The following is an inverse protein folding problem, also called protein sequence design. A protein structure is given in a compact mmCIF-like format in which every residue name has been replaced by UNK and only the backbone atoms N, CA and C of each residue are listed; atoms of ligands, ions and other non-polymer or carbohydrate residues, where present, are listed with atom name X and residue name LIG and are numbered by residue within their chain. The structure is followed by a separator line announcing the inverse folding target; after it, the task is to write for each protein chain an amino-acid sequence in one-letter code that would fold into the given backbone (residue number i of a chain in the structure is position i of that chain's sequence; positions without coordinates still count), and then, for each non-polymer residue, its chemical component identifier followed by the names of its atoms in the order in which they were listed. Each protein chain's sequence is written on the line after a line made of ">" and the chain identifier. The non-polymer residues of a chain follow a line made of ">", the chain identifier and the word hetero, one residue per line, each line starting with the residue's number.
data_IF_370623302887
#
_entry.id   IF_370623302887
#
_cell.length_a   1.000
_cell.length_b   1.000
_cell.length_c   1.000
_cell.angle_alpha   90.00
_cell.angle_beta   90.00
_cell.angle_gamma   90.00
#
_symmetry.space_group_name_H-M   'P 1'
#
loop_
_entity.id
_entity.type
_entity.pdbx_description
1 polymer ?
#
# COMPACT_ATOMS: atom_id res chain seq x y z
N UNK A 1 -16.51 -45.88 41.58
CA UNK A 1 -15.92 -46.19 40.43
C UNK A 1 -16.19 -45.43 39.21
N UNK A 2 -15.56 -44.67 38.66
CA UNK A 2 -15.54 -43.88 37.62
C UNK A 2 -14.78 -43.42 36.36
N UNK A 3 -15.09 -44.24 35.25
CA UNK A 3 -13.83 -44.15 34.64
C UNK A 3 -13.77 -43.07 33.42
N UNK A 4 -12.69 -42.42 33.73
CA UNK A 4 -12.74 -40.92 32.76
C UNK A 4 -11.76 -41.26 31.51
N UNK A 5 -12.93 -41.66 30.30
CA UNK A 5 -12.25 -41.59 28.47
C UNK A 5 -11.63 -40.72 28.63
N UNK A 6 -10.76 -40.65 27.96
CA UNK A 6 -9.48 -40.08 27.78
C UNK A 6 -9.66 -39.83 25.82
N UNK A 7 -10.40 -38.95 25.32
CA UNK A 7 -10.62 -38.75 24.00
C UNK A 7 -9.42 -38.12 23.45
N UNK A 8 -8.39 -38.96 22.50
CA UNK A 8 -7.27 -38.38 21.89
C UNK A 8 -7.50 -37.57 20.59
N UNK A 9 -7.49 -36.28 20.82
CA UNK A 9 -7.57 -35.28 19.84
C UNK A 9 -6.46 -35.18 18.59
N UNK A 10 -6.68 -36.06 17.46
CA UNK A 10 -5.87 -36.39 16.35
C UNK A 10 -5.67 -35.23 15.54
N UNK A 11 -4.58 -34.29 16.31
CA UNK A 11 -4.21 -32.99 15.70
C UNK A 11 -3.70 -33.23 13.74
N UNK A 12 -4.75 -32.83 13.02
CA UNK A 12 -4.24 -32.75 11.36
C UNK A 12 -3.49 -31.68 11.31
N UNK A 13 -2.30 -32.08 11.11
CA UNK A 13 -1.24 -30.64 10.76
C UNK A 13 -1.59 -30.60 9.03
N UNK A 14 -2.64 -29.93 8.40
CA UNK A 14 -2.41 -29.49 7.29
C UNK A 14 -1.52 -28.72 6.69
N UNK A 15 -0.82 -29.14 5.62
CA UNK A 15 0.46 -28.60 5.57
C UNK A 15 0.30 -27.34 4.59
N UNK A 16 0.52 -26.27 5.09
CA UNK A 16 0.09 -24.83 4.70
C UNK A 16 0.29 -24.61 2.79
N UNK A 17 -0.43 -24.99 2.07
CA UNK A 17 -0.43 -24.01 0.67
C UNK A 17 0.09 -22.96 1.03
N UNK A 18 1.69 -22.99 0.12
CA UNK A 18 2.33 -21.68 0.37
C UNK A 18 1.72 -21.17 -0.57
N UNK A 19 1.35 -19.96 -0.85
CA UNK A 19 0.61 -19.25 -1.56
C UNK A 19 1.99 -17.98 -2.09
N UNK A 20 2.08 -18.16 -3.29
CA UNK A 20 3.09 -17.57 -3.93
C UNK A 20 2.78 -16.35 -3.94
N UNK A 21 3.51 -15.58 -3.49
CA UNK A 21 3.51 -14.15 -2.74
C UNK A 21 4.15 -13.28 -3.95
N UNK A 22 3.48 -12.42 -3.68
CA UNK A 22 3.97 -11.48 -5.09
C UNK A 22 5.02 -10.97 -4.63
N UNK A 23 6.47 -11.19 -5.73
CA UNK A 23 7.72 -10.49 -5.07
C UNK A 23 7.38 -9.11 -4.43
N UNK A 24 8.21 -9.17 -3.59
CA UNK A 24 8.60 -7.56 -2.43
C UNK A 24 8.65 -6.83 -3.06
N UNK A 25 9.42 -6.96 -4.38
CA UNK A 25 9.64 -5.53 -4.68
C UNK A 25 8.72 -4.70 -5.72
N UNK A 26 7.93 -6.06 -6.30
CA UNK A 26 6.57 -5.53 -7.05
C UNK A 26 5.80 -5.06 -6.25
N UNK A 27 5.33 -5.60 -5.16
CA UNK A 27 4.23 -5.31 -4.10
C UNK A 27 4.92 -3.72 -3.45
N UNK A 28 6.26 -3.78 -2.95
CA UNK A 28 6.92 -2.11 -3.03
C UNK A 28 6.67 -0.75 -4.00
N UNK A 29 7.10 -1.54 -5.06
CA UNK A 29 6.84 -0.31 -6.20
C UNK A 29 4.93 0.16 -6.83
N UNK A 30 4.32 -1.14 -6.65
CA UNK A 30 3.06 -1.29 -6.59
C UNK A 30 2.41 -0.40 -5.40
N UNK A 31 2.45 -0.87 -4.47
CA UNK A 31 2.48 -0.08 -2.94
C UNK A 31 2.38 1.79 -3.54
N UNK A 32 3.61 1.78 -3.72
CA UNK A 32 4.35 3.31 -4.21
C UNK A 32 3.62 4.44 -5.00
N UNK A 33 3.96 3.51 -6.34
CA UNK A 33 2.17 3.85 -7.34
C UNK A 33 0.77 4.43 -6.70
N UNK A 34 0.45 3.46 -5.98
CA UNK A 34 -0.89 3.62 -5.81
C UNK A 34 -0.88 5.03 -4.54
N UNK A 35 -0.26 5.03 -3.37
CA UNK A 35 0.02 6.12 -3.02
C UNK A 35 0.12 7.58 -3.26
N UNK A 36 1.49 7.31 -4.60
CA UNK A 36 2.01 8.52 -5.15
C UNK A 36 0.46 9.35 -5.93
N UNK A 37 0.14 8.51 -6.46
CA UNK A 37 -1.43 8.51 -7.30
C UNK A 37 -2.78 9.48 -6.84
N UNK A 38 -2.75 8.62 -5.52
CA UNK A 38 -3.49 9.02 -4.18
C UNK A 38 -2.95 10.76 -4.21
N UNK A 39 -1.56 11.01 -3.58
CA UNK A 39 -1.13 12.22 -3.82
C UNK A 39 -1.53 13.24 -4.53
N UNK A 40 -1.33 12.72 -5.39
CA UNK A 40 -1.69 13.67 -6.70
C UNK A 40 -2.97 14.39 -7.10
N UNK A 41 -3.94 13.18 -6.88
CA UNK A 41 -5.34 13.75 -6.92
C UNK A 41 -5.78 14.09 -6.05
N UNK A 42 -5.65 14.33 -4.66
CA UNK A 42 -5.74 15.61 -3.46
C UNK A 42 -4.62 16.64 -3.95
N UNK A 43 -3.94 16.70 -4.35
CA UNK A 43 -3.26 17.99 -4.61
C UNK A 43 -3.80 18.42 -5.67
N UNK A 44 -4.65 18.15 -6.76
CA UNK A 44 -5.15 18.25 -7.51
C UNK A 44 -6.29 19.03 -7.37
N UNK A 45 -7.26 18.24 -6.12
CA UNK A 45 -8.86 18.63 -5.34
C UNK A 45 -8.28 19.77 -4.68
N UNK A 46 -7.08 19.84 -4.54
CA UNK A 46 -6.72 21.44 -3.33
C UNK A 46 -6.13 22.57 -4.22
N UNK A 47 -5.93 22.29 -5.40
CA UNK A 47 -5.19 23.17 -6.45
C UNK A 47 -4.05 23.00 -5.77
N UNK A 48 -3.21 22.43 -5.49
CA UNK A 48 -1.38 22.39 -4.88
C UNK A 48 -0.91 22.12 -5.87
N UNK A 49 0.31 22.89 -6.13
CA UNK A 49 1.20 23.86 -6.90
C UNK A 49 2.24 21.97 -7.53
N UNK A 50 2.24 21.18 -6.10
CA UNK A 50 2.85 20.31 -6.34
C UNK A 50 2.73 18.78 -7.11
N UNK A 51 1.08 19.01 -7.63
CA UNK A 51 0.57 18.05 -8.23
C UNK A 51 1.67 17.36 -9.46
N UNK A 52 1.90 18.24 -10.03
CA UNK A 52 2.90 18.44 -11.93
C UNK A 52 4.28 16.97 -10.84
N UNK A 53 4.79 17.84 -9.68
CA UNK A 53 5.80 16.98 -9.35
C UNK A 53 5.38 15.64 -8.45
N UNK A 54 4.50 15.40 -8.15
CA UNK A 54 3.58 13.67 -7.51
C UNK A 54 3.85 13.19 -9.29
N UNK A 55 2.96 14.00 -9.85
CA UNK A 55 2.51 13.25 -11.58
C UNK A 55 4.35 12.32 -11.94
N UNK A 56 5.27 13.39 -12.37
CA UNK A 56 6.44 12.96 -12.41
C UNK A 56 7.25 11.70 -11.70
N UNK A 57 6.80 11.81 -10.17
CA UNK A 57 7.41 10.74 -8.62
C UNK A 57 6.29 9.43 -9.41
N UNK A 58 5.42 9.46 -9.74
CA UNK A 58 4.18 8.74 -9.89
C UNK A 58 4.38 8.04 -11.55
N UNK A 59 4.94 8.66 -12.83
CA UNK A 59 5.58 8.35 -13.81
C UNK A 59 6.80 7.24 -13.27
N UNK A 60 7.86 8.05 -12.58
CA UNK A 60 8.83 7.11 -12.57
C UNK A 60 8.77 5.65 -11.91
N UNK A 61 8.30 5.73 -10.75
CA UNK A 61 7.89 4.58 -10.32
C UNK A 61 6.78 3.32 -10.87
N UNK A 62 6.04 3.92 -12.06
CA UNK A 62 5.49 3.19 -12.86
C UNK A 62 6.51 2.52 -13.61
N UNK A 63 7.50 3.25 -13.78
CA UNK A 63 8.55 2.65 -15.40
C UNK A 63 9.21 1.54 -14.28
N UNK A 64 9.97 1.68 -12.77
CA UNK A 64 10.17 0.82 -12.34
C UNK A 64 9.17 -0.28 -11.71
N UNK A 65 7.59 -0.20 -12.06
CA UNK A 65 7.39 -1.47 -11.86
C UNK A 65 7.22 -2.22 -13.05
N UNK A 66 6.93 -1.39 -13.67
CA UNK A 66 6.81 -2.26 -15.36
C UNK A 66 7.98 -2.80 -15.47
N UNK A 67 9.08 -2.68 -14.75
CA UNK A 67 10.60 -2.96 -15.49
C UNK A 67 11.02 -4.69 -14.87
N UNK A 68 10.06 -4.74 -13.56
CA UNK A 68 10.27 -5.77 -12.54
C UNK A 68 8.91 -6.92 -12.87
N UNK A 69 8.28 -6.62 -13.24
CA UNK A 69 6.97 -7.24 -12.86
C UNK A 69 6.70 -8.18 -13.74
N UNK A 70 6.39 -9.67 -13.20
CA UNK A 70 6.28 -11.17 -14.63
C UNK A 70 5.21 -10.69 -15.36
N UNK A 71 5.33 -11.26 -16.80
CA UNK A 71 4.46 -11.05 -17.49
C UNK A 71 3.03 -12.33 -16.45
N UNK A 72 1.86 -11.32 -17.61
CA UNK A 72 0.39 -12.03 -16.68
C UNK A 72 0.40 -11.72 -15.38
N UNK A 73 0.61 -11.25 -14.54
CA UNK A 73 0.48 -10.95 -13.13
C UNK A 73 0.15 -9.45 -13.17
N UNK A 74 -0.62 -8.91 -14.22
CA UNK A 74 -1.11 -7.14 -13.94
C UNK A 74 -2.42 -7.15 -13.45
N UNK A 75 -3.29 -8.05 -13.13
CA UNK A 75 -4.38 -7.76 -12.75
C UNK A 75 -4.18 -7.49 -11.28
N UNK A 76 -2.92 -8.57 -10.32
CA UNK A 76 -2.41 -8.24 -9.42
C UNK A 76 -1.72 -7.49 -8.51
N UNK A 77 -0.49 -6.87 -9.84
CA UNK A 77 -0.43 -6.04 -9.68
C UNK A 77 -1.39 -4.11 -9.73
N UNK A 78 -2.04 -4.24 -9.89
CA UNK A 78 -3.48 -3.23 -10.41
C UNK A 78 -4.36 -3.10 -9.21
N UNK A 79 -4.63 -4.13 -8.77
CA UNK A 79 -5.26 -4.29 -7.56
C UNK A 79 -4.59 -4.14 -6.69
N UNK A 80 -3.32 -4.27 -6.54
CA UNK A 80 -2.80 -3.60 -5.43
C UNK A 80 -2.54 -2.46 -5.64
N UNK A 81 -2.15 -1.48 -6.39
CA UNK A 81 -1.76 -0.45 -6.43
C UNK A 81 -3.34 0.43 -6.27
N UNK A 82 -4.55 -0.29 -6.54
CA UNK A 82 -6.05 0.29 -6.10
C UNK A 82 -6.43 0.31 -4.51
N UNK A 83 -5.33 -0.99 -3.95
CA UNK A 83 -5.88 -0.50 -2.68
C UNK A 83 -5.15 0.13 -1.81
N UNK A 84 -3.51 0.61 -2.18
CA UNK A 84 -2.76 0.95 -1.52
C UNK A 84 -3.10 2.74 -1.73
N UNK A 85 -3.57 2.85 -2.97
CA UNK A 85 -4.12 3.87 -3.50
C UNK A 85 -5.76 4.90 -2.71
N UNK A 86 -6.66 3.58 -2.09
CA UNK A 86 -7.67 3.87 -1.74
C UNK A 86 -7.12 4.20 0.34
N UNK A 87 -6.15 3.22 0.51
CA UNK A 87 -5.65 3.60 2.13
C UNK A 87 -4.58 4.98 2.19
N UNK A 88 -4.11 5.49 0.90
CA UNK A 88 -3.80 6.90 1.20
C UNK A 88 -4.46 8.06 1.15
N UNK A 89 -5.57 8.07 0.25
CA UNK A 89 -6.62 8.73 -0.13
C UNK A 89 -7.55 8.49 1.78
N UNK A 90 -7.36 7.96 1.95
CA UNK A 90 -8.55 8.11 3.30
C UNK A 90 -7.26 8.73 4.69
N UNK A 91 -5.81 8.42 4.41
CA UNK A 91 -5.43 9.38 5.19
C UNK A 91 -5.33 10.75 4.93
N UNK A 92 -5.23 11.46 3.37
CA UNK A 92 -5.39 12.58 2.86
C UNK A 92 -6.70 13.07 3.24
N UNK A 93 -7.68 12.96 3.21
CA UNK A 93 -9.51 13.05 3.25
C UNK A 93 -9.31 13.47 5.18
N UNK A 94 -8.26 12.42 5.83
CA UNK A 94 -8.34 13.20 7.46
C UNK A 94 -7.42 13.97 7.43
N UNK A 95 -6.51 14.36 7.03
CA UNK A 95 -5.50 15.66 7.05
C UNK A 95 -6.41 16.76 6.47
N UNK A 96 -6.87 16.82 5.59
CA UNK A 96 -7.53 17.89 4.74
C UNK A 96 -8.98 18.45 5.38
N UNK A 97 -9.58 17.54 6.00
CA UNK A 97 -10.83 17.48 6.16
C UNK A 97 -11.92 16.73 7.60
N UNK A 98 -10.40 16.75 8.34
CA UNK A 98 -10.61 16.10 9.49
C UNK A 98 -11.29 17.43 10.85
N UNK A 99 -11.94 17.06 11.81
CA UNK A 99 -12.49 18.42 12.73
C UNK A 99 -11.38 17.98 13.78
N UNK A 100 -11.26 16.75 13.92
CA UNK A 100 -9.86 16.85 15.28
C UNK A 100 -8.55 16.74 14.54
N UNK A 101 -8.16 18.28 15.26
CA UNK A 101 -6.65 18.13 15.06
C UNK A 101 -5.44 17.83 15.18
N UNK A 102 -5.82 16.56 15.91
CA UNK A 102 -4.81 15.32 16.64
C UNK A 102 -4.83 14.43 16.16
N UNK A 103 -5.86 14.36 15.28
CA UNK A 103 -5.89 13.31 14.39
C UNK A 103 -5.41 13.32 13.20
N UNK A 104 -6.02 14.55 12.58
CA UNK A 104 -5.14 15.37 11.13
C UNK A 104 -3.87 15.29 11.51
N UNK A 105 -2.71 15.74 12.71
CA UNK A 105 -1.90 15.61 12.76
C UNK A 105 -1.01 14.40 12.65
N UNK A 106 -1.47 13.32 13.36
CA UNK A 106 -1.49 12.16 13.18
C UNK A 106 -1.57 11.31 11.55
N UNK A 107 -2.22 12.02 10.99
CA UNK A 107 -2.19 11.30 9.76
C UNK A 107 -1.28 11.70 8.78
N UNK A 108 -1.30 12.93 9.17
CA UNK A 108 -0.06 13.59 8.23
C UNK A 108 1.51 13.35 8.44
N UNK A 109 1.69 12.90 9.73
CA UNK A 109 3.18 12.38 9.64
C UNK A 109 2.82 10.74 9.49
N UNK A 110 1.60 10.05 9.32
CA UNK A 110 1.85 9.16 8.19
C UNK A 110 1.76 9.08 6.77
N UNK A 111 1.28 10.41 5.95
CA UNK A 111 1.68 10.54 4.75
C UNK A 111 2.97 10.93 4.48
N UNK A 112 3.43 11.75 5.15
CA UNK A 112 4.61 12.17 4.90
C UNK A 112 5.76 10.71 5.41
N UNK A 113 5.85 10.01 6.19
CA UNK A 113 6.87 8.91 6.03
C UNK A 113 6.59 8.04 4.98
N UNK A 114 5.45 7.66 5.03
CA UNK A 114 5.11 6.94 3.45
C UNK A 114 5.19 7.71 1.86
N UNK A 115 5.20 8.46 1.79
CA UNK A 115 5.65 9.63 0.74
C UNK A 115 7.33 9.45 0.71
N UNK A 116 7.47 9.73 1.58
CA UNK A 116 9.43 9.53 2.19
C UNK A 116 10.25 8.61 1.31
N UNK A 117 9.16 7.41 1.80
CA UNK A 117 10.13 5.93 1.77
C UNK A 117 9.45 5.86 0.54
N UNK A 118 8.74 6.11 -0.54
CA UNK A 118 8.47 6.04 -1.46
C UNK A 118 9.56 6.86 -2.37
N UNK A 119 10.11 8.20 -2.34
CA UNK A 119 10.88 8.93 -2.33
C UNK A 119 11.98 8.63 -2.64
N UNK A 120 12.71 7.85 -1.39
CA UNK A 120 13.91 7.33 -1.22
C UNK A 120 14.22 6.35 -1.87
N UNK A 121 13.26 5.11 -2.66
CA UNK A 121 13.29 4.19 -3.69
C UNK A 121 13.60 5.45 -5.20
N UNK A 122 13.14 6.43 -5.65
CA UNK A 122 13.70 7.13 -6.16
C UNK A 122 14.82 7.83 -6.59
N UNK A 123 15.13 7.52 -5.57
CA UNK A 123 16.81 8.58 -5.48
C UNK A 123 18.04 7.36 -5.63
N UNK A 124 17.72 6.05 -5.34
CA UNK A 124 18.80 5.49 -5.58
C UNK A 124 20.00 4.79 -4.87
#
# INVERSE_FOLDING_TARGET
>A
MGTKRTLLFALLMSPGMAAAGTDPLVSTFATCTGQLSALMEHQWLLSDANADATQARRGRMEALLFSVMAPGTGEQVLARRIDAKFAMARLLTRVSFNHDPADAARAASRVEVQIAACDALLLG
#
